data_IF_595160394587
#
_entry.id   IF_595160394587
#
_cell.length_a   1.000
_cell.length_b   1.000
_cell.length_c   1.000
_cell.angle_alpha   90.00
_cell.angle_beta   90.00
_cell.angle_gamma   90.00
#
_symmetry.space_group_name_H-M   'P 1'
#
loop_
_entity.id
_entity.type
_entity.pdbx_description
1 polymer ?
#
# COMPACT_ATOMS: atom_id res chain seq x y z
N UNK A 1 -8.60 -9.14 5.34
CA UNK A 1 -7.17 -8.08 5.57
C UNK A 1 -7.11 -7.17 6.55
N UNK A 2 -6.33 -7.08 7.66
CA UNK A 2 -6.51 -6.08 8.70
C UNK A 2 -5.51 -4.79 8.77
N UNK A 3 -6.46 -4.02 7.71
CA UNK A 3 -5.73 -2.69 7.06
C UNK A 3 -5.06 -1.67 8.17
N UNK A 4 -6.43 -1.20 8.98
CA UNK A 4 -6.01 -0.52 10.09
C UNK A 4 -5.26 -1.17 11.35
N UNK A 5 -5.12 -2.04 11.49
CA UNK A 5 -4.42 -2.72 12.01
C UNK A 5 -2.80 -2.33 12.00
N UNK A 6 -2.31 -2.98 10.82
CA UNK A 6 -1.03 -2.69 10.43
C UNK A 6 -0.92 -1.04 9.88
N UNK A 7 -1.34 -0.12 9.54
CA UNK A 7 -1.40 1.04 9.76
C UNK A 7 -1.26 1.70 11.07
N UNK A 8 -1.37 1.43 12.02
CA UNK A 8 -1.38 1.13 13.34
C UNK A 8 -0.05 0.79 14.00
N UNK A 9 -0.05 -0.66 13.69
CA UNK A 9 0.58 -1.28 14.53
C UNK A 9 2.50 -1.55 13.71
N UNK A 10 2.12 -1.16 12.64
CA UNK A 10 3.36 -1.83 11.95
C UNK A 10 4.32 -0.71 11.73
N UNK A 11 3.19 0.87 11.24
CA UNK A 11 3.39 2.15 10.84
C UNK A 11 3.35 2.93 11.42
N UNK A 12 3.24 2.63 12.59
CA UNK A 12 2.95 3.80 13.99
C UNK A 12 1.97 4.81 13.69
N UNK A 13 1.08 4.90 12.40
CA UNK A 13 0.55 5.85 12.05
C UNK A 13 -0.74 5.75 11.10
N UNK A 14 -2.00 5.84 11.90
CA UNK A 14 -3.16 5.81 11.83
C UNK A 14 -3.39 6.45 10.58
N UNK A 15 -2.63 7.61 9.82
CA UNK A 15 -2.97 8.72 8.94
C UNK A 15 -2.42 7.40 7.64
N UNK A 16 -1.93 6.56 7.47
CA UNK A 16 -1.43 6.21 6.42
C UNK A 16 -2.22 4.93 6.09
N UNK A 17 -3.37 4.65 6.00
CA UNK A 17 -4.54 3.62 6.31
C UNK A 17 -5.08 3.42 4.92
N UNK A 18 -5.04 4.67 4.05
CA UNK A 18 -5.46 4.68 2.78
C UNK A 18 -4.35 4.23 2.01
N UNK A 19 -3.12 4.44 2.28
CA UNK A 19 -1.72 3.83 1.50
C UNK A 19 -1.96 2.65 1.82
N UNK A 20 -2.03 2.03 2.95
CA UNK A 20 -2.00 0.60 3.13
C UNK A 20 -3.50 -0.43 2.11
N UNK A 21 -4.33 0.45 1.80
CA UNK A 21 -5.40 -0.26 1.07
C UNK A 21 -5.06 0.13 -0.77
N UNK A 22 -4.63 1.21 -0.74
CA UNK A 22 -4.21 1.41 -1.89
C UNK A 22 -2.70 0.27 -2.74
N UNK A 23 -1.88 0.16 -1.77
CA UNK A 23 -1.31 -1.25 -1.82
C UNK A 23 -1.73 -2.47 -1.93
N UNK A 24 -3.12 -2.98 -1.44
CA UNK A 24 -3.45 -4.15 -1.51
C UNK A 24 -4.24 -4.18 -2.40
N UNK A 25 -5.08 -2.77 -3.22
CA UNK A 25 -5.34 -2.88 -4.60
C UNK A 25 -4.81 -3.12 -5.69
N UNK A 26 -3.21 -2.56 -5.75
CA UNK A 26 -2.30 -2.28 -6.67
C UNK A 26 -2.03 -4.00 -6.92
N UNK A 27 -2.27 -4.38 -5.49
CA UNK A 27 -1.68 -6.37 -6.08
C UNK A 27 -2.75 -6.60 -6.85
N UNK A 28 -4.27 -6.48 -6.85
CA UNK A 28 -5.52 -7.04 -7.37
C UNK A 28 -4.89 -6.61 -8.96
N UNK A 29 -4.93 -4.69 -8.66
CA UNK A 29 -4.76 -4.83 -10.54
C UNK A 29 -3.41 -5.47 -11.16
N UNK A 30 -2.45 -5.71 -10.44
CA UNK A 30 -1.27 -6.45 -11.33
C UNK A 30 -1.79 -7.99 -11.72
N UNK A 31 -2.57 -8.60 -10.89
CA UNK A 31 -2.88 -9.63 -11.15
C UNK A 31 -4.37 -9.78 -12.15
N UNK A 32 -4.81 -9.37 -12.55
CA UNK A 32 -5.88 -8.36 -13.55
C UNK A 32 -4.93 -8.04 -14.82
N UNK A 33 -3.33 -8.12 -14.53
CA UNK A 33 -2.72 -7.71 -15.79
C UNK A 33 -3.28 -6.16 -16.04
N UNK A 34 -3.52 -5.26 -15.27
CA UNK A 34 -4.09 -4.23 -15.59
C UNK A 34 -2.91 -2.91 -15.73
N UNK A 35 -2.28 -2.94 -14.22
CA UNK A 35 -1.35 -2.01 -14.30
C UNK A 35 0.01 -2.66 -13.55
N UNK A 36 1.17 -2.12 -13.44
CA UNK A 36 2.15 -2.65 -12.61
C UNK A 36 2.21 -1.90 -11.63
N UNK A 37 2.28 -2.43 -10.33
CA UNK A 37 2.48 -1.71 -9.12
C UNK A 37 3.36 -0.66 -9.05
N UNK A 38 4.91 -0.66 -9.31
CA UNK A 38 5.02 0.19 -8.90
C UNK A 38 4.83 1.57 -10.01
N UNK A 39 3.81 1.57 -10.99
CA UNK A 39 3.42 2.42 -11.62
C UNK A 39 2.29 3.69 -11.14
N UNK A 40 1.80 2.14 -9.98
CA UNK A 40 0.46 3.38 -9.12
C UNK A 40 1.77 3.71 -8.07
N UNK A 41 2.21 3.07 -7.53
CA UNK A 41 2.87 3.82 -6.21
C UNK A 41 3.94 5.07 -6.62
N UNK A 42 4.93 5.25 -8.02
CA UNK A 42 4.59 6.00 -8.53
C UNK A 42 3.94 7.28 -8.37
N UNK A 43 2.91 7.23 -8.78
CA UNK A 43 2.01 8.19 -9.22
C UNK A 43 1.14 8.43 -8.09
N UNK A 44 0.84 7.60 -6.61
CA UNK A 44 0.44 8.18 -5.77
C UNK A 44 1.93 9.17 -4.74
N UNK A 45 3.10 8.45 -5.24
CA UNK A 45 4.24 9.64 -4.32
C UNK A 45 4.27 10.65 -4.88
N UNK A 46 3.72 10.86 -6.31
CA UNK A 46 3.83 12.95 -6.80
C UNK A 46 2.53 13.18 -5.86
N UNK A 47 2.00 12.93 -5.19
CA UNK A 47 0.48 13.67 -4.87
C UNK A 47 0.55 13.80 -3.34
N UNK A 48 1.66 12.95 -2.57
CA UNK A 48 1.83 13.29 -1.17
C UNK A 48 3.25 14.29 -0.78
N UNK A 49 2.88 15.19 0.28
CA UNK A 49 3.72 15.70 0.69
C UNK A 49 5.12 15.41 0.94
N UNK A 50 6.17 15.79 0.71
CA UNK A 50 7.66 15.49 0.36
C UNK A 50 8.09 14.76 1.70
N UNK A 51 7.83 15.58 2.95
CA UNK A 51 8.24 14.70 4.12
C UNK A 51 7.47 14.07 4.49
N UNK A 52 6.72 13.31 3.88
CA UNK A 52 6.15 11.97 4.13
C UNK A 52 6.00 10.73 3.13
N UNK A 53 6.61 11.01 1.85
CA UNK A 53 6.82 10.10 0.57
C UNK A 53 7.38 8.65 1.68
N UNK A 54 8.58 9.11 2.49
CA UNK A 54 9.00 7.39 3.08
C UNK A 54 7.96 6.45 3.75
N UNK A 55 7.04 7.47 4.86
CA UNK A 55 6.17 6.37 5.36
C UNK A 55 4.92 6.10 4.40
N UNK A 56 4.60 6.76 3.71
CA UNK A 56 3.39 6.45 2.63
C UNK A 56 4.07 5.39 1.41
N UNK A 57 5.21 5.32 0.98
CA UNK A 57 6.33 4.03 0.32
C UNK A 57 5.75 3.03 1.45
N UNK A 58 6.49 3.03 2.22
CA UNK A 58 6.21 2.00 3.80
C UNK A 58 4.77 1.34 3.96
N UNK A 59 4.19 2.10 3.55
CA UNK A 59 2.25 1.98 3.59
C UNK A 59 1.84 1.27 2.60
N UNK A 60 2.09 1.54 1.61
CA UNK A 60 1.70 1.37 0.33
C UNK A 60 2.41 -0.89 0.46
N UNK A 61 3.65 -0.75 0.28
CA UNK A 61 4.40 -2.02 0.45
C UNK A 61 3.59 -2.59 1.61
N UNK A 62 3.33 -2.81 2.70
CA UNK A 62 3.01 -3.03 3.76
C UNK A 62 1.39 -4.08 2.85
N UNK A 63 0.87 -3.04 2.50
CA UNK A 63 -0.51 -2.70 1.98
C UNK A 63 -0.19 -4.32 1.22
N UNK A 64 0.09 -3.74 -0.36
CA UNK A 64 0.95 -4.98 -0.94
C UNK A 64 1.23 -6.05 -0.79
N UNK A 65 1.89 -6.49 0.19
CA UNK A 65 2.62 -7.93 0.57
C UNK A 65 0.64 -8.46 1.67
N UNK A 66 0.40 -7.51 2.28
CA UNK A 66 -0.79 -8.16 2.93
C UNK A 66 -1.74 -9.17 2.07
N UNK A 67 -2.04 -8.48 0.57
CA UNK A 67 -3.00 -8.66 -0.37
C UNK A 67 -2.57 -9.96 -0.78
N UNK A 68 -0.94 -9.88 -1.31
CA UNK A 68 -0.15 -10.86 -1.99
C UNK A 68 -0.24 -12.65 -1.17
N UNK A 69 0.21 -12.10 0.66
CA UNK A 69 0.42 -12.70 1.52
C UNK A 69 -1.07 -13.67 2.01
N UNK A 70 -2.34 -12.88 1.39
CA UNK A 70 -3.57 -13.68 1.58
C UNK A 70 -4.17 -14.53 0.90
N UNK A 71 -3.29 -14.78 -0.55
CA UNK A 71 -3.62 -15.42 -1.65
C UNK A 71 -2.91 -16.57 -1.08
N UNK A 72 -1.81 -16.52 -0.27
CA UNK A 72 -0.97 -18.35 -0.19
C UNK A 72 -1.19 -19.04 1.20
N UNK A 73 -2.57 -18.75 1.66
CA UNK A 73 -3.54 -19.47 2.59
C UNK A 73 -4.30 -20.65 2.05
#
# INVERSE_FOLDING_TARGET
MPILRTAREKLGRELVTNMVALGAVARVLELENVVHPESVKKAILEKVPAGTKELNSQAFDEGYQMFKNSLHL
#
